data_IF_271574237784
#
_entry.id   IF_271574237784
#
_cell.length_a   1.000
_cell.length_b   1.000
_cell.length_c   1.000
_cell.angle_alpha   90.00
_cell.angle_beta   90.00
_cell.angle_gamma   90.00
#
_symmetry.space_group_name_H-M   'P 1'
#
loop_
_entity.id
_entity.type
_entity.pdbx_description
1 polymer ?
#
# COMPACT_ATOMS: atom_id res chain seq x y z
N UNK A 1 -1.87 -3.96 -13.46
CA UNK A 1 -1.47 -3.97 -12.13
C UNK A 1 -2.12 -4.86 -12.08
N UNK A 2 -1.74 -5.28 -10.22
CA UNK A 2 -2.37 -6.13 -10.05
C UNK A 2 -2.93 -5.60 -8.29
N UNK A 3 -3.64 -6.40 -7.80
CA UNK A 3 -4.32 -5.91 -6.47
C UNK A 3 -4.40 -6.46 -5.32
N UNK A 4 -4.36 -6.41 -3.84
CA UNK A 4 -3.77 -7.05 -3.17
C UNK A 4 -4.66 -6.64 -2.09
N UNK A 5 -5.37 -7.87 -1.14
CA UNK A 5 -6.43 -7.02 0.15
C UNK A 5 -5.40 -7.82 1.31
N UNK A 6 -5.92 -7.44 2.60
CA UNK A 6 -5.61 -8.34 3.55
C UNK A 6 -7.03 -9.22 3.98
N UNK A 7 -6.69 -10.56 4.15
CA UNK A 7 -8.19 -10.93 3.78
C UNK A 7 -8.81 -11.27 5.54
N UNK A 8 -10.05 -10.92 5.16
CA UNK A 8 -11.38 -11.10 5.81
C UNK A 8 -12.31 -11.21 5.74
N UNK A 9 -12.57 -12.36 6.75
CA UNK A 9 -14.41 -13.53 6.24
C UNK A 9 -15.31 -12.27 6.37
N UNK A 10 -15.28 -11.18 6.24
CA UNK A 10 -16.73 -10.04 6.33
C UNK A 10 -16.10 -9.48 4.84
N UNK A 11 -14.79 -9.27 3.96
CA UNK A 11 -14.73 -8.96 2.58
C UNK A 11 -16.02 -9.68 1.84
N UNK A 12 -16.26 -8.50 0.77
CA UNK A 12 -17.30 -9.49 -0.51
C UNK A 12 -16.78 -9.25 -1.70
N UNK A 13 -15.11 -8.32 -1.49
CA UNK A 13 -14.24 -8.02 -2.67
C UNK A 13 -13.40 -9.20 -2.61
N UNK A 14 -13.51 -10.30 -2.02
CA UNK A 14 -12.66 -11.34 -1.59
C UNK A 14 -11.91 -11.95 -3.11
N UNK A 15 -13.29 -12.41 -4.09
CA UNK A 15 -12.68 -13.13 -5.16
C UNK A 15 -12.74 -12.10 -6.22
N UNK A 16 -12.70 -10.94 -6.16
CA UNK A 16 -12.49 -9.73 -7.31
C UNK A 16 -10.94 -9.52 -7.33
N UNK A 17 -9.73 -9.72 -6.33
CA UNK A 17 -8.50 -9.61 -6.25
C UNK A 17 -7.71 -10.69 -6.82
N UNK A 18 -6.31 -9.95 -7.03
CA UNK A 18 -5.27 -10.84 -7.38
C UNK A 18 -4.69 -11.65 -6.37
N UNK A 19 -4.43 -11.43 -5.14
CA UNK A 19 -3.56 -11.75 -3.87
C UNK A 19 -4.07 -11.55 -2.71
N UNK A 20 -4.31 -12.23 -2.07
CA UNK A 20 -4.85 -12.36 -0.77
C UNK A 20 -4.02 -12.83 -0.32
N UNK A 21 -3.38 -11.47 1.10
CA UNK A 21 -2.77 -11.45 2.28
C UNK A 21 -3.26 -12.04 3.51
N UNK A 22 -2.91 -13.40 3.89
CA UNK A 22 -3.22 -13.56 4.96
C UNK A 22 -2.32 -13.29 6.25
N UNK A 23 -2.45 -13.10 7.58
CA UNK A 23 -1.37 -13.07 8.53
C UNK A 23 -1.45 -14.31 9.42
N UNK A 24 -0.41 -14.51 9.53
CA UNK A 24 -0.22 -15.95 10.06
C UNK A 24 -1.14 -15.79 11.26
N UNK A 25 -2.23 -17.10 11.96
CA UNK A 25 -2.49 -17.36 13.41
C UNK A 25 -2.58 -18.27 13.43
N UNK A 26 -1.58 -18.50 14.23
CA UNK A 26 -1.10 -20.72 15.05
C UNK A 26 -2.07 -21.32 15.54
N UNK A 27 -3.40 -20.59 15.79
CA UNK A 27 -4.63 -21.25 15.99
C UNK A 27 -5.87 -21.66 15.03
N UNK A 28 -5.72 -21.05 13.83
CA UNK A 28 -6.44 -20.77 12.39
C UNK A 28 -5.67 -21.53 11.60
N UNK A 29 -4.52 -21.67 11.63
CA UNK A 29 -3.51 -22.87 10.36
C UNK A 29 -4.09 -23.94 9.84
N UNK A 30 -4.72 -24.56 10.58
CA UNK A 30 -5.33 -25.59 9.99
C UNK A 30 -6.66 -25.34 9.16
N UNK A 31 -7.58 -24.59 9.37
CA UNK A 31 -8.72 -24.14 8.81
C UNK A 31 -7.63 -23.35 7.73
N UNK A 32 -6.57 -22.59 7.79
CA UNK A 32 -6.36 -21.73 6.88
C UNK A 32 -5.80 -22.81 5.46
N UNK A 33 -4.91 -23.85 5.68
CA UNK A 33 -5.05 -24.66 5.06
C UNK A 33 -5.42 -26.05 4.12
N UNK A 34 -7.07 -26.51 5.44
CA UNK A 34 -7.64 -27.11 4.54
C UNK A 34 -9.02 -26.44 4.05
N UNK A 35 -9.62 -25.35 4.31
CA UNK A 35 -10.78 -25.01 3.81
C UNK A 35 -10.49 -23.74 2.93
N UNK A 36 -9.61 -22.73 3.71
CA UNK A 36 -9.29 -21.54 2.85
C UNK A 36 -8.83 -21.56 1.67
N UNK A 37 -7.33 -22.01 1.70
CA UNK A 37 -6.28 -22.22 0.75
C UNK A 37 -7.25 -22.56 -1.09
N UNK A 38 -7.33 -23.89 -0.59
CA UNK A 38 -7.59 -24.68 -1.17
C UNK A 38 -9.35 -24.29 -2.16
N UNK A 39 -9.89 -23.41 -1.33
CA UNK A 39 -10.91 -22.37 -2.28
C UNK A 39 -10.74 -21.29 -2.78
N UNK A 40 -9.63 -20.96 -2.96
CA UNK A 40 -9.01 -19.61 -3.64
C UNK A 40 -7.73 -19.62 -4.46
N UNK A 41 -8.16 -21.17 -5.30
CA UNK A 41 -6.64 -21.85 -6.16
C UNK A 41 -6.40 -20.54 -7.15
N UNK A 42 -7.15 -19.68 -7.89
CA UNK A 42 -7.05 -19.48 -8.78
C UNK A 42 -6.52 -17.82 -8.60
N UNK A 43 -6.51 -17.70 -7.05
CA UNK A 43 -5.85 -16.32 -6.62
C UNK A 43 -4.45 -16.84 -5.90
N UNK A 44 -3.65 -15.93 -6.01
CA UNK A 44 -2.01 -15.29 -5.39
C UNK A 44 -2.52 -15.83 -3.63
N UNK A 45 -2.75 -16.39 -2.87
CA UNK A 45 -2.87 -16.51 -1.44
C UNK A 45 -1.22 -16.40 -1.04
N UNK A 46 -1.08 -15.62 0.02
CA UNK A 46 -0.17 -15.15 0.73
C UNK A 46 0.19 -15.40 2.03
N UNK A 47 0.81 -16.13 2.88
CA UNK A 47 0.58 -16.82 4.12
C UNK A 47 1.71 -15.64 4.76
N UNK A 48 1.60 -14.23 5.49
CA UNK A 48 2.31 -13.42 6.50
C UNK A 48 2.83 -13.62 7.25
N UNK A 49 4.05 -13.75 7.48
CA UNK A 49 4.61 -13.97 8.83
C UNK A 49 4.87 -13.07 9.79
N UNK A 50 4.04 -12.39 10.62
CA UNK A 50 4.17 -10.94 11.18
C UNK A 50 5.43 -10.56 11.43
N UNK A 51 6.20 -9.21 11.75
CA UNK A 51 7.06 -8.60 12.32
C UNK A 51 6.81 -9.31 13.58
N UNK A 52 7.41 -9.95 14.68
CA UNK A 52 7.96 -10.55 15.91
C UNK A 52 9.33 -9.75 15.68
N UNK A 53 9.82 -9.25 17.09
CA UNK A 53 10.91 -8.60 17.10
C UNK A 53 11.99 -9.58 17.56
N UNK A 54 11.02 -11.10 17.52
CA UNK A 54 11.79 -12.45 17.78
C UNK A 54 11.94 -13.69 16.63
N UNK A 55 12.91 -13.73 16.06
CA UNK A 55 13.61 -14.28 14.79
C UNK A 55 12.69 -15.56 15.25
N UNK A 56 13.13 -16.42 16.39
CA UNK A 56 12.83 -17.80 17.04
C UNK A 56 11.37 -17.79 16.98
N UNK A 57 10.56 -16.98 17.13
CA UNK A 57 8.76 -17.15 17.04
C UNK A 57 8.60 -17.12 15.61
N UNK A 58 8.78 -16.34 14.45
CA UNK A 58 8.93 -16.48 13.68
C UNK A 58 9.10 -18.32 12.53
N UNK A 59 10.57 -18.32 13.09
CA UNK A 59 10.96 -19.62 12.58
C UNK A 59 10.38 -20.88 13.12
N UNK A 60 10.18 -21.26 14.22
CA UNK A 60 8.85 -21.90 15.08
C UNK A 60 7.84 -22.06 13.96
N UNK A 61 7.32 -20.85 13.85
CA UNK A 61 5.99 -20.55 13.63
C UNK A 61 6.28 -20.86 11.20
N UNK A 62 7.16 -20.42 10.78
CA UNK A 62 7.82 -21.22 9.65
C UNK A 62 7.58 -23.05 9.44
N UNK A 63 8.33 -23.14 10.35
CA UNK A 63 8.42 -24.78 11.17
C UNK A 63 7.18 -25.56 10.76
N UNK A 64 6.22 -25.37 11.39
CA UNK A 64 4.69 -25.36 11.55
C UNK A 64 3.79 -25.27 10.08
N UNK A 65 4.09 -24.28 9.38
CA UNK A 65 3.64 -24.33 8.07
C UNK A 65 4.58 -24.96 7.34
N UNK A 66 5.56 -25.29 7.15
CA UNK A 66 6.31 -26.68 6.15
C UNK A 66 5.83 -27.77 6.40
N UNK A 67 5.80 -28.20 7.90
CA UNK A 67 4.93 -29.64 8.48
C UNK A 67 3.48 -29.72 7.71
N UNK A 68 3.08 -28.74 7.62
CA UNK A 68 1.57 -29.05 7.01
C UNK A 68 1.56 -29.01 5.58
N UNK A 69 2.65 -28.22 4.81
CA UNK A 69 2.35 -28.37 3.64
C UNK A 69 3.16 -29.66 3.02
N UNK A 70 3.94 -30.17 3.77
CA UNK A 70 4.92 -31.40 3.39
C UNK A 70 3.51 -32.51 3.40
N UNK A 71 2.49 -32.18 3.89
CA UNK A 71 1.54 -33.13 4.61
C UNK A 71 0.49 -32.96 3.24
N UNK A 72 0.67 -31.94 2.55
CA UNK A 72 -0.76 -31.34 1.70
C UNK A 72 -0.07 -30.48 0.43
N UNK A 73 0.73 -31.54 -0.51
CA UNK A 73 1.52 -31.16 -1.56
C UNK A 73 0.79 -30.18 -2.70
N UNK A 74 -0.60 -30.69 -2.43
CA UNK A 74 -1.67 -30.33 -3.63
C UNK A 74 -2.29 -28.36 -3.12
N UNK A 75 -1.34 -27.93 -2.09
CA UNK A 75 -2.18 -26.55 -1.62
C UNK A 75 -0.88 -25.74 -2.08
N UNK A 76 -1.21 -24.97 -3.14
CA UNK A 76 -0.79 -24.03 -3.75
C UNK A 76 -0.63 -22.44 -2.90
N UNK A 77 0.38 -22.13 -2.25
CA UNK A 77 0.49 -20.19 -1.54
C UNK A 77 2.06 -20.08 -1.00
N UNK A 78 2.03 -19.15 -1.28
CA UNK A 78 3.56 -18.06 -1.31
C UNK A 78 3.52 -18.10 0.17
N UNK A 79 4.97 -17.95 1.09
CA UNK A 79 5.24 -17.47 2.16
C UNK A 79 5.76 -15.60 2.03
N UNK A 80 5.40 -15.10 2.40
CA UNK A 80 5.72 -13.54 3.00
C UNK A 80 6.45 -13.70 4.17
N UNK A 81 8.06 -13.27 4.36
CA UNK A 81 8.89 -13.44 5.45
C UNK A 81 9.14 -11.28 5.57
N UNK A 82 9.11 -11.21 6.84
CA UNK A 82 9.13 -9.59 6.98
C UNK A 82 10.39 -9.49 6.72
N UNK A 83 11.83 -9.94 6.62
CA UNK A 83 12.96 -9.29 6.25
C UNK A 83 13.78 -10.56 6.13
N UNK A 84 14.72 -10.01 4.84
CA UNK A 84 16.15 -11.53 4.96
C UNK A 84 16.69 -11.74 6.04
N UNK A 85 17.12 -13.20 6.41
CA UNK A 85 17.48 -13.73 7.19
C UNK A 85 17.98 -15.10 6.88
N UNK A 86 19.34 -15.34 7.30
CA UNK A 86 20.00 -16.53 6.79
C UNK A 86 19.24 -17.56 7.75
N UNK A 87 18.74 -17.66 8.92
CA UNK A 87 18.08 -18.93 8.91
C UNK A 87 16.66 -19.18 8.45
N UNK A 88 16.07 -18.33 8.16
CA UNK A 88 14.89 -18.38 7.21
C UNK A 88 15.33 -19.48 5.67
N UNK A 89 16.46 -18.51 5.40
CA UNK A 89 17.31 -19.37 4.40
C UNK A 89 17.41 -20.64 4.01
N UNK A 90 18.00 -20.81 5.43
CA UNK A 90 18.53 -22.75 5.97
C UNK A 90 16.67 -23.72 6.16
N UNK A 91 15.86 -22.80 7.10
CA UNK A 91 14.96 -24.00 6.92
C UNK A 91 14.04 -23.59 5.69
N UNK A 92 13.89 -23.32 4.40
CA UNK A 92 13.35 -23.17 3.49
C UNK A 92 14.65 -24.19 2.22
N UNK A 93 15.35 -24.20 2.33
CA UNK A 93 16.66 -24.73 1.92
C UNK A 93 15.65 -25.73 0.87
N UNK A 94 15.50 -27.01 2.01
CA UNK A 94 15.14 -28.47 1.34
C UNK A 94 13.32 -28.53 0.66
N UNK A 95 13.04 -27.35 0.76
CA UNK A 95 11.74 -27.23 0.59
C UNK A 95 11.24 -26.72 -0.91
N UNK A 96 9.96 -27.11 -0.79
CA UNK A 96 9.22 -26.72 -2.43
C UNK A 96 8.37 -24.99 -2.63
N UNK A 97 8.70 -24.89 -1.16
CA UNK A 97 7.45 -23.87 -0.87
C UNK A 97 8.35 -22.34 -1.83
N UNK A 98 7.14 -21.67 -2.17
CA UNK A 98 7.36 -20.60 -2.63
C UNK A 98 7.59 -19.07 -1.41
N UNK A 99 8.68 -18.22 -1.56
CA UNK A 99 8.31 -17.63 -0.41
C UNK A 99 8.99 -16.36 -1.44
N UNK A 100 8.65 -15.25 -0.37
CA UNK A 100 9.55 -13.79 -0.85
C UNK A 100 9.68 -12.68 0.30
N UNK A 101 10.36 -12.05 0.20
CA UNK A 101 10.50 -11.05 1.28
C UNK A 101 10.19 -9.79 1.03
N UNK A 102 9.11 -9.35 1.89
CA UNK A 102 8.15 -8.39 1.76
C UNK A 102 9.09 -6.89 2.55
N UNK A 103 10.64 -6.20 2.21
CA UNK A 103 10.89 -5.17 2.17
C UNK A 103 10.88 -3.88 2.38
N UNK A 104 10.28 -2.91 2.95
CA UNK A 104 9.94 -1.64 2.04
C UNK A 104 11.37 -1.20 2.46
N UNK A 105 11.30 -0.50 0.99
CA UNK A 105 12.98 0.48 0.75
C UNK A 105 11.95 2.12 0.67
N UNK A 106 12.60 2.36 1.75
CA UNK A 106 12.80 4.00 2.11
C UNK A 106 13.38 4.81 1.24
N UNK A 107 14.76 4.56 0.90
CA UNK A 107 16.32 5.47 0.37
C UNK A 107 16.78 4.41 -0.47
N UNK A 108 17.36 5.17 -1.35
CA UNK A 108 18.42 4.16 -2.44
C UNK A 108 19.43 3.22 -1.83
N UNK A 109 20.05 3.62 -0.87
CA UNK A 109 21.10 2.82 -0.24
C UNK A 109 20.37 1.32 0.40
N UNK A 110 19.32 2.06 1.08
CA UNK A 110 18.47 0.10 1.24
C UNK A 110 17.67 -0.55 0.00
N UNK A 111 17.30 -0.02 -1.01
CA UNK A 111 17.02 -0.51 -2.26
C UNK A 111 17.74 -1.10 -2.77
N UNK A 112 18.87 -0.65 -2.91
CA UNK A 112 20.20 -1.20 -4.12
C UNK A 112 21.05 -2.51 -3.10
N UNK A 113 20.76 -2.66 -1.49
CA UNK A 113 21.22 -3.40 -0.96
C UNK A 113 20.42 -4.83 -0.79
N UNK A 114 18.85 -4.25 -0.97
CA UNK A 114 18.04 -5.66 -1.17
C UNK A 114 18.08 -5.93 -3.14
N UNK A 115 18.26 -5.50 -3.67
CA UNK A 115 18.29 -6.08 -4.96
C UNK A 115 19.37 -7.09 -4.92
N UNK A 116 20.57 -7.16 -4.36
CA UNK A 116 21.62 -7.57 -4.32
C UNK A 116 20.96 -8.94 -3.22
N UNK A 117 20.03 -8.81 -2.34
CA UNK A 117 19.78 -10.06 -2.37
C UNK A 117 18.53 -10.84 -2.64
N UNK A 118 18.50 -10.81 -4.04
CA UNK A 118 17.41 -11.96 -4.56
C UNK A 118 15.93 -11.42 -4.16
N UNK A 119 15.66 -10.52 -3.89
CA UNK A 119 14.12 -10.32 -3.07
C UNK A 119 13.16 -9.84 -4.15
N UNK A 120 12.23 -10.96 -3.95
CA UNK A 120 11.42 -11.03 -5.85
C UNK A 120 10.49 -10.05 -5.20
N UNK A 121 10.00 -8.89 -4.20
CA UNK A 121 8.94 -8.13 -4.15
C UNK A 121 9.41 -7.05 -3.11
N UNK A 122 9.31 -6.01 -3.48
CA UNK A 122 9.78 -4.28 -2.29
C UNK A 122 9.07 -3.36 -2.24
N UNK A 123 8.62 -3.32 -1.43
CA UNK A 123 7.70 -2.11 -0.84
C UNK A 123 8.39 -0.54 -0.82
N UNK A 124 7.68 0.02 -2.01
CA UNK A 124 8.17 1.34 -2.22
C UNK A 124 7.66 2.73 -1.02
N UNK A 125 8.30 3.34 -0.48
CA UNK A 125 7.89 4.34 0.69
C UNK A 125 8.93 5.49 0.31
N UNK A 126 8.07 6.67 0.93
CA UNK A 126 9.10 7.55 1.57
C UNK A 126 9.69 8.50 0.31
N UNK A 127 11.01 8.28 0.40
CA UNK A 127 11.57 9.58 -1.22
C UNK A 127 11.63 8.72 -2.09
N UNK A 128 11.58 7.19 -2.05
CA UNK A 128 11.58 6.00 -3.32
C UNK A 128 10.30 6.69 -4.31
N UNK A 129 9.15 6.73 -3.75
CA UNK A 129 7.98 7.14 -4.26
C UNK A 129 7.64 7.98 -5.02
N UNK A 130 8.35 9.07 -4.81
CA UNK A 130 8.85 10.23 -5.68
C UNK A 130 9.71 9.68 -6.84
N UNK A 131 10.31 8.93 -7.04
CA UNK A 131 11.37 8.70 -7.77
C UNK A 131 10.91 7.30 -8.89
N UNK A 132 9.29 6.98 -8.57
CA UNK A 132 9.02 5.87 -9.04
C UNK A 132 9.23 4.62 -10.52
N UNK A 133 9.55 6.32 -11.28
CA UNK A 133 10.02 5.75 -12.81
C UNK A 133 11.76 4.88 -12.96
N UNK A 134 12.46 5.85 -11.94
CA UNK A 134 13.79 5.18 -11.68
C UNK A 134 13.35 3.81 -11.26
N UNK A 135 13.10 3.36 -10.00
CA UNK A 135 12.97 2.36 -8.93
C UNK A 135 12.39 1.30 -9.46
N UNK A 136 11.10 1.48 -10.49
CA UNK A 136 10.23 0.81 -11.33
C UNK A 136 11.66 -0.35 -12.68
N UNK A 137 12.34 1.17 -13.29
CA UNK A 137 13.20 0.27 -14.36
C UNK A 137 14.15 -0.67 -13.48
N UNK A 138 14.68 -0.33 -12.33
CA UNK A 138 15.82 -0.80 -11.51
C UNK A 138 14.93 -2.13 -11.29
N UNK A 139 14.29 -2.37 -10.15
CA UNK A 139 13.21 -3.16 -9.99
C UNK A 139 13.18 -4.56 -11.19
N UNK A 140 12.04 -4.02 -12.03
CA UNK A 140 11.94 -4.87 -13.17
C UNK A 140 13.14 -5.13 -14.00
N UNK A 141 14.15 -4.75 -14.50
CA UNK A 141 15.57 -5.12 -14.98
C UNK A 141 15.92 -6.61 -14.10
N UNK A 142 15.67 -6.36 -12.74
CA UNK A 142 16.22 -7.67 -11.62
C UNK A 142 15.05 -8.09 -11.46
N UNK A 143 13.90 -8.71 -12.12
CA UNK A 143 12.47 -9.17 -11.91
C UNK A 143 12.08 -9.34 -10.30
N UNK A 144 11.91 -7.53 -10.01
CA UNK A 144 11.46 -7.61 -8.57
C UNK A 144 10.43 -6.51 -9.27
N UNK A 145 9.86 -7.42 -8.35
CA UNK A 145 7.95 -6.59 -8.50
C UNK A 145 7.64 -5.56 -7.60
N UNK A 146 7.30 -4.37 -7.90
CA UNK A 146 7.35 -2.82 -7.00
C UNK A 146 6.31 -3.09 -6.31
N UNK A 147 5.59 -2.89 -5.14
CA UNK A 147 4.40 -2.74 -3.95
C UNK A 147 4.47 -1.72 -3.87
N UNK A 148 3.02 -0.56 -3.83
CA UNK A 148 2.53 0.15 -2.96
C UNK A 148 1.34 0.47 -2.27
N UNK A 149 0.78 1.05 -1.54
CA UNK A 149 -0.31 1.24 -0.73
C UNK A 149 -0.58 2.56 -1.02
N UNK A 150 -1.78 2.58 -2.23
CA UNK A 150 -2.20 3.69 -2.97
C UNK A 150 -3.02 4.53 -2.02
N UNK A 151 -3.57 4.09 -0.88
CA UNK A 151 -4.60 4.98 0.05
C UNK A 151 -3.72 5.20 1.46
N UNK A 152 -2.38 4.81 1.37
CA UNK A 152 -1.87 5.23 2.49
C UNK A 152 -1.02 6.60 2.25
N UNK A 153 -1.02 7.75 2.93
CA UNK A 153 -0.03 9.32 3.00
C UNK A 153 1.01 8.68 3.67
N UNK A 154 2.33 8.70 3.33
CA UNK A 154 3.73 8.31 3.11
C UNK A 154 4.25 9.27 3.28
N UNK A 155 5.56 9.19 4.42
CA UNK A 155 6.31 10.30 4.53
C UNK A 155 7.35 9.69 5.08
N UNK A 156 8.43 10.06 5.59
CA UNK A 156 9.88 9.93 6.36
C UNK A 156 9.82 11.00 7.94
N UNK A 157 8.98 12.35 7.27
CA UNK A 157 9.02 13.21 8.30
C UNK A 157 7.59 13.36 8.82
N UNK A 158 7.28 13.55 10.03
CA UNK A 158 6.09 13.16 10.16
C UNK A 158 5.42 15.19 10.23
N UNK A 159 6.60 15.97 9.97
CA UNK A 159 5.99 17.28 10.21
C UNK A 159 5.36 17.50 9.10
N UNK A 160 5.71 17.20 7.71
CA UNK A 160 5.64 17.49 6.47
C UNK A 160 3.83 17.52 6.06
N UNK A 161 3.75 18.66 5.36
CA UNK A 161 2.83 18.91 4.93
C UNK A 161 1.90 17.73 4.19
N UNK A 162 0.66 17.27 4.44
CA UNK A 162 -0.10 16.23 3.96
C UNK A 162 0.31 16.25 2.03
N UNK A 163 0.08 17.30 1.41
CA UNK A 163 0.40 17.23 0.24
C UNK A 163 1.81 16.59 0.07
N UNK A 164 2.96 16.98 0.40
CA UNK A 164 4.11 16.68 0.09
C UNK A 164 4.34 14.88 0.69
N UNK A 165 3.36 14.27 1.25
CA UNK A 165 3.17 13.06 1.94
C UNK A 165 2.79 11.95 0.51
N UNK A 166 3.23 10.73 -0.13
CA UNK A 166 2.89 10.11 -0.91
C UNK A 166 2.21 9.30 -1.14
N UNK A 167 0.97 9.58 -1.82
CA UNK A 167 -0.29 9.20 -1.70
C UNK A 167 -1.09 8.90 -3.67
N UNK A 168 -1.63 8.06 -3.95
CA UNK A 168 -2.26 7.89 -5.11
C UNK A 168 -4.05 8.34 -5.12
N UNK A 169 -4.42 9.51 -5.99
CA UNK A 169 -5.86 9.47 -5.71
C UNK A 169 -6.65 8.23 -6.75
N UNK A 170 -7.64 7.66 -6.60
CA UNK A 170 -8.52 6.83 -7.54
C UNK A 170 -8.58 7.30 -8.85
N UNK A 171 -8.36 8.58 -9.20
CA UNK A 171 -8.14 8.84 -10.97
C UNK A 171 -6.76 9.00 -11.44
N UNK A 172 -5.96 8.79 -10.77
CA UNK A 172 -4.49 8.47 -11.45
C UNK A 172 -4.06 7.08 -11.06
N UNK A 173 -4.79 6.32 -10.24
CA UNK A 173 -4.37 5.01 -10.72
C UNK A 173 -3.50 4.22 -11.67
N UNK A 174 -4.32 4.64 -12.84
CA UNK A 174 -3.90 3.92 -14.20
C UNK A 174 -2.44 4.42 -14.57
N UNK A 175 -2.28 5.90 -14.14
CA UNK A 175 -1.14 6.49 -14.22
C UNK A 175 0.56 5.95 -13.85
N UNK A 176 0.27 4.91 -12.92
CA UNK A 176 0.76 4.45 -11.92
C UNK A 176 1.51 2.59 -12.67
N UNK A 177 0.60 2.28 -13.21
CA UNK A 177 0.07 1.15 -14.31
C UNK A 177 1.55 0.25 -14.78
N UNK A 178 2.17 1.11 -15.60
CA UNK A 178 3.64 1.26 -15.97
C UNK A 178 4.89 0.82 -14.72
N UNK A 179 4.75 1.16 -13.41
CA UNK A 179 5.80 1.80 -12.12
C UNK A 179 5.53 0.78 -11.31
N UNK A 180 4.16 -0.14 -11.61
CA UNK A 180 3.61 -0.68 -10.43
C UNK A 180 3.08 -1.94 -10.27
N UNK A 181 3.30 -3.19 -9.82
CA UNK A 181 3.40 -4.54 -10.49
C UNK A 181 1.83 -4.69 -8.88
N UNK A 182 1.68 -4.22 -7.96
CA UNK A 182 0.89 -4.66 -7.12
C UNK A 182 0.49 -3.36 -6.03
N UNK A 183 -0.95 -3.03 -6.09
CA UNK A 183 -1.23 -2.40 -5.18
C UNK A 183 -2.10 -2.97 -4.25
N UNK A 184 -1.79 -2.75 -2.71
CA UNK A 184 -1.62 -3.45 -1.89
C UNK A 184 -2.82 -2.08 -0.91
N UNK A 185 -3.94 -2.48 -0.48
CA UNK A 185 -5.37 -1.56 0.20
C UNK A 185 -5.04 -2.14 1.60
N UNK A 186 -5.11 -0.61 2.45
CA UNK A 186 -4.42 -0.71 3.70
C UNK A 186 -5.72 -0.50 4.54
N UNK A 187 -6.49 -0.61 5.76
CA UNK A 187 -7.81 -0.34 6.13
C UNK A 187 -7.78 -1.40 7.48
N UNK A 188 -8.51 -0.97 8.48
CA UNK A 188 -8.54 -1.48 9.85
C UNK A 188 -9.98 -2.50 9.87
N UNK A 189 -10.40 -2.57 9.24
CA UNK A 189 -11.83 -3.35 8.87
C UNK A 189 -11.75 -3.74 7.18
N UNK A 190 -12.51 -4.74 7.41
CA UNK A 190 -13.04 -5.33 6.12
C UNK A 190 -13.73 -4.14 4.73
N UNK A 191 -15.03 -3.93 5.26
CA UNK A 191 -15.75 -3.20 4.64
C UNK A 191 -15.27 -1.46 4.53
N UNK A 192 -13.99 -0.85 5.14
CA UNK A 192 -12.90 0.32 4.61
C UNK A 192 -12.12 -0.78 3.13
N UNK A 193 -12.00 -1.47 3.37
CA UNK A 193 -10.95 -2.42 2.50
C UNK A 193 -11.83 -2.21 1.16
N UNK A 194 -12.97 -3.13 1.17
CA UNK A 194 -13.60 -3.19 0.24
C UNK A 194 -14.53 -1.83 -0.44
N UNK A 195 -14.32 -0.77 0.22
CA UNK A 195 -15.19 0.92 -0.21
C UNK A 195 -13.54 0.82 -1.05
N UNK A 196 -12.23 1.20 -0.37
CA UNK A 196 -11.30 1.47 -0.76
C UNK A 196 -10.85 0.60 -2.51
N UNK A 197 -10.91 -0.49 -2.09
CA UNK A 197 -10.69 -1.25 -3.27
C UNK A 197 -11.90 -0.67 -4.88
N UNK A 198 -13.47 -0.68 -4.68
CA UNK A 198 -14.66 0.31 -4.96
C UNK A 198 -13.98 1.21 -5.36
N UNK A 199 -13.79 1.88 -5.00
CA UNK A 199 -13.27 3.72 -5.29
C UNK A 199 -12.16 3.61 -6.23
N UNK A 200 -10.79 2.71 -6.31
CA UNK A 200 -9.68 2.46 -6.60
C UNK A 200 -9.83 2.38 -8.58
N UNK A 201 -10.52 1.22 -7.97
CA UNK A 201 -10.98 -0.02 -9.24
C UNK A 201 -11.83 0.07 -10.20
N UNK A 202 -13.20 0.09 -9.74
CA UNK A 202 -14.35 0.27 -10.18
C UNK A 202 -14.63 1.53 -10.78
N UNK A 203 -15.15 2.47 -9.53
CA UNK A 203 -15.38 3.73 -9.79
C UNK A 203 -14.17 4.73 -10.20
N UNK A 204 -13.34 4.95 -9.83
CA UNK A 204 -11.78 5.24 -10.29
C UNK A 204 -12.49 6.40 -10.52
N UNK A 205 -12.56 7.41 -9.06
CA UNK A 205 -12.86 9.12 -8.98
C UNK A 205 -13.29 8.73 -7.26
N UNK A 206 -12.78 10.04 -7.03
CA UNK A 206 -13.34 10.77 -6.10
C UNK A 206 -13.47 11.94 -5.87
N UNK A 207 -14.62 12.59 -5.46
CA UNK A 207 -14.76 13.85 -5.66
C UNK A 207 -15.16 14.07 -4.07
N UNK A 208 -14.23 14.78 -3.20
CA UNK A 208 -14.37 15.31 -2.14
C UNK A 208 -12.55 15.34 -1.34
N UNK A 209 -12.97 15.36 -0.19
CA UNK A 209 -11.99 15.37 0.74
C UNK A 209 -11.22 14.10 0.90
N UNK A 210 -10.04 13.96 0.44
CA UNK A 210 -9.21 13.29 0.05
C UNK A 210 -8.97 12.21 1.95
N UNK A 211 -9.01 12.98 2.70
CA UNK A 211 -8.55 12.73 4.37
C UNK A 211 -9.76 11.33 4.79
N UNK A 212 -11.00 11.05 3.31
CA UNK A 212 -12.00 10.31 3.84
C UNK A 212 -11.76 8.49 3.24
N UNK A 213 -10.37 9.21 2.13
CA UNK A 213 -10.05 7.69 1.32
C UNK A 213 -8.81 7.24 1.60
N UNK A 214 -7.57 8.29 1.89
CA UNK A 214 -6.28 8.27 2.36
C UNK A 214 -6.01 8.12 4.04
N UNK A 215 -5.60 7.41 4.19
CA UNK A 215 -5.05 7.32 5.70
C UNK A 215 -3.97 8.08 5.95
N UNK A 216 -3.94 8.37 6.79
CA UNK A 216 -2.28 9.70 7.42
C UNK A 216 -2.35 10.76 6.42
N UNK A 217 -3.74 11.70 6.08
CA UNK A 217 -3.51 12.69 5.79
C UNK A 217 -4.19 13.12 6.76
N UNK A 218 -3.84 14.30 7.80
CA UNK A 218 -4.29 15.10 8.75
C UNK A 218 -4.76 16.63 8.17
N UNK A 219 -4.90 17.05 6.96
CA UNK A 219 -5.42 18.30 5.86
C UNK A 219 -6.38 17.96 5.70
N UNK A 220 -7.73 18.58 5.52
CA UNK A 220 -8.62 18.30 4.24
C UNK A 220 -7.81 19.08 2.63
N UNK A 221 -7.99 17.82 2.22
CA UNK A 221 -7.81 18.16 0.48
C UNK A 221 -8.24 17.86 -0.60
N UNK A 222 -9.21 18.53 -0.88
CA UNK A 222 -10.02 18.02 -2.07
C UNK A 222 -9.81 17.85 -3.51
N UNK A 223 -9.99 16.61 -3.75
CA UNK A 223 -9.20 16.14 -5.10
C UNK A 223 -9.75 16.76 -5.83
N UNK A 224 -10.99 17.48 -6.43
CA UNK A 224 -11.35 18.58 -7.38
C UNK A 224 -10.21 19.89 -7.78
N UNK A 225 -9.35 19.92 -6.77
CA UNK A 225 -8.56 21.42 -6.81
C UNK A 225 -6.98 20.73 -6.83
N UNK A 226 -6.94 19.37 -7.13
CA UNK A 226 -5.66 18.94 -7.68
C UNK A 226 -5.59 18.51 -8.87
N UNK A 227 -4.38 19.31 -9.62
CA UNK A 227 -4.28 19.60 -11.30
C UNK A 227 -4.05 18.44 -11.76
N UNK A 228 -4.63 18.24 -13.04
CA UNK A 228 -4.59 16.95 -13.91
C UNK A 228 -3.58 16.09 -13.68
N UNK A 229 -2.32 17.14 -14.26
CA UNK A 229 -0.82 15.87 -14.44
C UNK A 229 -0.43 16.05 -13.03
N UNK A 230 -0.72 15.70 -11.54
CA UNK A 230 -0.25 16.05 -10.58
C UNK A 230 0.49 14.55 -10.42
N UNK A 231 -0.17 13.24 -10.97
CA UNK A 231 0.23 12.22 -10.65
C UNK A 231 2.05 12.20 -11.20
N UNK A 232 1.68 12.50 -13.08
CA UNK A 232 2.86 12.66 -14.04
C UNK A 232 4.09 13.38 -13.20
N UNK A 233 3.89 13.79 -12.79
CA UNK A 233 4.80 14.85 -11.69
C UNK A 233 5.30 14.58 -10.61
N UNK A 234 4.57 14.18 -9.95
CA UNK A 234 4.96 13.28 -9.07
C UNK A 234 5.66 12.15 -9.11
N UNK A 235 5.19 11.20 -10.18
CA UNK A 235 6.26 10.03 -10.25
C UNK A 235 7.87 10.01 -10.82
N UNK A 236 7.90 11.62 -10.96
CA UNK A 236 9.46 11.95 -11.45
C UNK A 236 10.11 13.15 -10.09
N UNK A 237 9.09 13.30 -9.33
CA UNK A 237 9.25 14.50 -8.56
C UNK A 237 10.68 14.69 -7.76
N UNK A 238 11.08 13.93 -7.30
CA UNK A 238 12.60 13.61 -7.17
C UNK A 238 12.82 14.37 -5.53
N UNK A 239 11.60 15.45 -5.17
CA UNK A 239 11.04 16.15 -4.08
C UNK A 239 11.71 17.17 -3.94
N UNK A 240 12.66 17.97 -5.23
CA UNK A 240 13.77 18.80 -5.71
C UNK A 240 12.51 20.46 -4.87
N UNK A 241 11.75 20.09 -4.85
CA UNK A 241 10.90 21.63 -3.96
C UNK A 241 11.60 21.69 -2.63
N UNK A 242 12.05 20.52 -1.86
CA UNK A 242 12.61 20.38 -0.71
C UNK A 242 13.80 20.17 -0.68
N UNK A 243 14.49 19.89 -2.14
CA UNK A 243 16.02 20.56 -2.00
C UNK A 243 16.78 22.26 -2.53
N UNK A 244 15.72 22.27 -3.61
CA UNK A 244 16.08 23.83 -4.24
C UNK A 244 15.08 24.75 -3.95
N UNK A 245 13.47 24.41 -3.75
CA UNK A 245 12.64 25.80 -3.71
C UNK A 245 12.24 26.42 -4.57
N UNK A 246 12.64 25.18 -6.22
CA UNK A 246 11.68 25.87 -7.38
C UNK A 246 10.58 25.38 -7.64
N UNK A 247 10.05 24.17 -6.68
CA UNK A 247 9.22 23.52 -7.75
C UNK A 247 7.76 24.21 -6.34
N UNK A 248 6.58 24.76 -7.09
CA UNK A 248 5.33 25.67 -6.33
C UNK A 248 4.33 25.08 -6.25
N UNK A 249 4.14 24.01 -7.09
CA UNK A 249 3.09 22.56 -7.09
C UNK A 249 2.13 22.23 -6.04
N UNK A 250 3.05 22.21 -5.17
CA UNK A 250 2.07 21.62 -4.02
C UNK A 250 2.02 22.40 -3.09
N UNK A 251 2.35 23.96 -3.49
CA UNK A 251 2.30 25.18 -2.09
C UNK A 251 0.90 25.20 -3.05
N UNK A 252 0.69 25.45 -4.10
CA UNK A 252 -0.42 26.09 -4.79
C UNK A 252 -1.90 25.16 -4.83
N UNK A 253 -1.34 23.89 -4.24
CA UNK A 253 -2.79 23.49 -3.98
C UNK A 253 -2.78 23.60 -2.79
N UNK A 254 -2.51 23.67 -1.84
CA UNK A 254 -2.16 23.58 -0.38
C UNK A 254 -3.04 25.01 0.33
N UNK A 255 -2.23 26.57 -0.80
CA UNK A 255 -2.93 27.72 -0.83
C UNK A 255 -4.36 27.85 -1.49
N UNK A 256 -4.48 26.65 -2.13
CA UNK A 256 -6.20 27.04 -3.34
C UNK A 256 -6.94 26.21 -1.85
N UNK A 257 -6.49 25.44 -1.38
CA UNK A 257 -7.00 24.10 -0.13
C UNK A 257 -7.95 25.08 0.78
N UNK A 258 -6.30 26.05 1.51
CA UNK A 258 -6.77 26.71 2.54
C UNK A 258 -7.88 27.88 2.07
N UNK A 259 -7.51 28.77 1.01
CA UNK A 259 -8.67 29.49 0.60
C UNK A 259 -9.87 28.83 0.80
N UNK A 260 -10.15 27.91 0.20
CA UNK A 260 -11.69 27.38 -0.18
C UNK A 260 -12.39 27.07 1.44
N UNK A 261 -11.52 26.53 2.32
CA UNK A 261 -11.83 25.99 3.78
C UNK A 261 -11.91 27.50 4.45
N UNK A 262 -11.74 28.50 4.20
CA UNK A 262 -11.68 30.16 4.53
C UNK A 262 -13.11 30.12 3.66
N UNK A 263 -13.59 30.23 2.82
CA UNK A 263 -14.94 30.22 2.07
C UNK A 263 -16.10 29.83 2.42
N UNK A 264 -15.65 28.51 2.53
CA UNK A 264 -16.84 27.66 3.43
C UNK A 264 -17.04 28.19 4.76
N UNK A 265 -16.28 28.46 5.45
CA UNK A 265 -16.93 28.80 7.12
C UNK A 265 -17.77 30.20 6.99
N UNK A 266 -16.86 31.13 6.23
CA UNK A 266 -17.66 32.24 5.74
C UNK A 266 -19.40 31.99 5.22
N UNK A 267 -19.82 31.14 4.56
CA UNK A 267 -20.99 30.72 4.05
C UNK A 267 -21.69 30.16 5.33
N UNK A 268 -21.06 29.51 5.98
CA UNK A 268 -21.80 28.91 7.19
C UNK A 268 -21.98 29.87 8.43
N UNK A 269 -21.38 30.75 8.32
CA UNK A 269 -21.41 31.70 9.73
C UNK A 269 -22.69 32.64 8.84
N UNK A 270 -22.68 32.91 7.56
CA UNK A 270 -23.59 34.11 7.02
C UNK A 270 -24.80 33.40 7.27
N UNK A 271 -25.04 31.59 6.78
CA UNK A 271 -26.17 31.07 7.03
C UNK A 271 -27.19 31.29 8.23
N UNK A 272 -25.85 30.94 9.34
CA UNK A 272 -26.61 31.16 10.41
C UNK A 272 -26.65 32.32 11.09
N UNK A 273 -26.42 33.31 10.88
CA UNK A 273 -26.86 35.00 10.86
C UNK A 273 -28.08 35.27 10.22
N UNK A 274 -28.65 34.17 9.01
CA UNK A 274 -29.54 34.66 8.40
C UNK A 274 -30.88 33.68 8.99
N UNK A 275 -30.50 32.90 9.83
CA UNK A 275 -31.22 32.09 11.04
C UNK A 275 -32.12 32.69 11.79
N UNK A 276 -30.77 32.69 12.80
CA UNK A 276 -31.04 33.81 13.70
C UNK A 276 -31.45 35.07 13.60
N UNK A 277 -32.08 36.01 11.88
CA UNK A 277 -32.71 36.74 11.76
C UNK A 277 -34.45 36.14 11.95
N UNK A 278 -34.44 34.94 11.22
CA UNK A 278 -35.94 35.05 11.07
C UNK A 278 -36.36 34.01 11.96
N UNK A 279 -36.14 33.79 13.28
CA UNK A 279 -36.30 32.76 14.57
C UNK A 279 -36.75 34.56 15.38
#
# INVERSE_FOLDING_TARGET
>A
MKYCINYSNKSHIINKVDEILIRYDKNKILELFTQFIPAHLNQRVIIQLIEENNIDTIVNNLKKIISIYNENKDIKFDIQLPFYNQKFMEELKDTNLKYFFKVAANSWDKFTGLISQNVSDIYITDELAFELDKVAEIAHKNNIKVRIYPNVAQSRWDKLSDILKFFIRPEDIEMYEPYVDVCEFYGDKAQQIDTYYKIYQEDKKWFGDLQEIIIGLDSKIDSRYIIPRFAEKRIKCGKDCLKNGKCEMCKRILDLSEQLENAHLIVQIDKEKEEDKNA
#
